data_IF_435006354598
#
_entry.id   IF_435006354598
#
_cell.length_a   1.000
_cell.length_b   1.000
_cell.length_c   1.000
_cell.angle_alpha   90.00
_cell.angle_beta   90.00
_cell.angle_gamma   90.00
#
_symmetry.space_group_name_H-M   'P 1'
#
loop_
_entity.id
_entity.type
_entity.pdbx_description
1 polymer ?
#
# COMPACT_ATOMS: atom_id res chain seq x y z
N UNK A 1 11.96 11.54 13.52
CA UNK A 1 11.37 12.82 13.55
C UNK A 1 10.76 13.24 14.68
N UNK A 2 10.75 14.45 15.46
CA UNK A 2 10.13 14.79 16.60
C UNK A 2 10.26 14.07 17.87
N UNK A 3 11.52 13.60 17.63
CA UNK A 3 11.62 12.33 19.09
C UNK A 3 11.48 10.58 18.60
N UNK A 4 10.26 10.75 17.64
CA UNK A 4 9.78 9.67 17.05
C UNK A 4 11.28 8.69 16.48
N UNK A 5 11.53 7.38 16.58
CA UNK A 5 12.17 6.70 15.25
C UNK A 5 11.62 6.23 14.09
N UNK A 6 12.26 6.05 13.23
CA UNK A 6 11.73 5.84 11.46
C UNK A 6 12.69 4.52 11.63
N UNK A 7 12.22 3.18 10.94
CA UNK A 7 13.02 2.34 10.50
C UNK A 7 13.00 2.83 8.83
N UNK A 8 14.25 2.16 8.63
CA UNK A 8 14.49 2.50 6.88
C UNK A 8 14.87 1.10 6.21
N UNK A 9 14.55 0.93 4.76
CA UNK A 9 14.99 -0.30 4.33
C UNK A 9 15.44 0.17 2.91
N UNK A 10 16.50 -1.02 2.50
CA UNK A 10 16.94 -0.74 1.45
C UNK A 10 16.77 -1.69 0.15
N UNK A 11 15.25 -2.49 -0.25
CA UNK A 11 14.60 -3.67 -0.38
C UNK A 11 14.34 -2.41 -1.97
N UNK A 12 14.51 -3.78 -3.07
CA UNK A 12 14.17 -3.11 -4.26
C UNK A 12 12.54 -4.57 -4.53
N UNK A 13 12.44 -5.29 -4.06
CA UNK A 13 11.76 -6.37 -3.72
C UNK A 13 10.94 -5.73 -2.52
N UNK A 14 9.08 -5.37 -2.81
CA UNK A 14 8.60 -5.24 -1.94
C UNK A 14 8.45 -6.47 -0.51
N UNK A 15 8.52 -7.70 -1.56
CA UNK A 15 8.33 -8.83 -0.25
C UNK A 15 9.15 -8.79 0.38
N UNK A 16 10.94 -8.53 0.22
CA UNK A 16 11.70 -8.78 1.45
C UNK A 16 12.00 -7.16 2.34
N UNK A 17 10.85 -7.03 2.11
CA UNK A 17 10.33 -5.66 3.12
C UNK A 17 9.91 -6.31 4.34
N UNK A 18 10.29 -6.16 5.72
CA UNK A 18 9.72 -7.02 7.01
C UNK A 18 8.63 -5.81 7.70
N UNK A 19 7.48 -5.75 6.87
CA UNK A 19 6.28 -4.63 7.32
C UNK A 19 5.69 -5.17 8.66
N UNK A 20 5.71 -6.61 8.63
CA UNK A 20 5.04 -7.08 10.48
C UNK A 20 6.12 -6.41 11.54
N UNK A 21 7.70 -6.90 11.11
CA UNK A 21 8.82 -6.63 12.48
C UNK A 21 8.50 -4.43 12.23
N UNK A 22 8.51 -3.79 11.61
CA UNK A 22 8.15 -2.31 11.82
C UNK A 22 7.28 -2.23 12.35
N UNK A 23 6.18 -3.07 12.40
CA UNK A 23 4.70 -2.51 13.11
C UNK A 23 3.68 -1.53 11.94
N UNK A 24 3.92 -1.79 10.27
CA UNK A 24 3.46 -1.37 9.40
C UNK A 24 2.30 -2.10 8.89
N UNK A 25 1.07 -1.68 8.90
CA UNK A 25 -0.10 -2.47 8.65
C UNK A 25 -0.66 -2.02 7.48
N UNK A 26 -0.70 -0.59 6.71
CA UNK A 26 -0.92 -0.21 6.01
C UNK A 26 0.24 0.70 5.35
N UNK A 27 0.23 0.08 3.82
CA UNK A 27 1.59 0.76 2.75
C UNK A 27 0.72 1.78 1.59
N UNK A 28 1.45 2.49 1.89
CA UNK A 28 1.54 3.64 0.79
C UNK A 28 2.89 3.02 -0.57
N UNK A 29 1.73 2.35 -1.85
CA UNK A 29 2.75 2.18 -2.67
C UNK A 29 3.03 3.39 -3.60
N UNK A 30 4.25 3.94 -3.46
CA UNK A 30 4.39 4.89 -4.19
C UNK A 30 5.87 5.63 -5.13
N UNK A 31 6.06 4.12 -5.60
CA UNK A 31 7.49 4.18 -5.83
C UNK A 31 6.69 4.17 -8.28
N UNK A 32 5.18 3.78 -7.96
CA UNK A 32 4.81 4.23 -9.66
C UNK A 32 4.72 3.01 -10.57
N UNK A 33 6.01 1.75 -9.87
CA UNK A 33 5.82 0.70 -10.76
C UNK A 33 5.26 -0.82 -10.19
N UNK A 34 4.86 -0.56 -8.90
CA UNK A 34 3.87 -1.84 -8.45
C UNK A 34 2.06 -1.39 -8.56
N UNK A 35 1.66 -0.57 -9.52
CA UNK A 35 0.87 -0.54 -9.96
C UNK A 35 -0.64 -1.31 -10.07
N UNK A 36 -0.67 -2.49 -10.21
CA UNK A 36 -1.36 -3.33 -10.40
C UNK A 36 -1.64 -4.23 -8.83
N UNK A 37 -3.05 -5.00 -8.91
CA UNK A 37 -3.37 -5.80 -7.42
C UNK A 37 -1.81 -6.69 -7.48
N UNK A 38 -1.47 -7.72 -8.53
CA UNK A 38 -0.75 -8.88 -8.62
C UNK A 38 0.55 -8.00 -7.68
N UNK A 39 0.98 -7.03 -8.62
CA UNK A 39 2.27 -6.57 -7.78
C UNK A 39 2.30 -5.91 -6.91
N UNK A 40 1.15 -4.98 -6.20
CA UNK A 40 0.84 -4.28 -4.98
C UNK A 40 0.98 -5.95 -3.71
N UNK A 41 0.35 -6.82 -4.37
CA UNK A 41 -0.04 -7.98 -2.94
C UNK A 41 1.75 -8.66 -2.72
N UNK A 42 2.36 -8.16 -2.97
CA UNK A 42 4.04 -8.56 -2.85
C UNK A 42 4.54 -7.28 -1.53
N UNK A 43 3.94 -6.75 -1.01
CA UNK A 43 3.71 -5.68 -0.02
C UNK A 43 2.79 -7.28 1.58
N UNK A 44 2.10 -8.00 0.74
CA UNK A 44 1.44 -8.47 1.97
C UNK A 44 2.15 -9.74 2.76
N UNK A 45 2.95 -9.94 1.76
CA UNK A 45 4.33 -11.30 1.99
C UNK A 45 5.12 -10.69 3.15
N UNK A 46 5.56 -9.11 2.86
CA UNK A 46 5.95 -8.78 3.81
C UNK A 46 5.54 -8.59 5.13
N UNK A 47 4.26 -9.02 5.25
CA UNK A 47 3.61 -8.66 6.35
C UNK A 47 2.63 -7.52 6.63
N UNK A 48 2.68 -6.70 5.28
CA UNK A 48 1.14 -5.60 5.67
C UNK A 48 -0.47 -6.29 5.16
N UNK A 49 -1.20 -5.38 5.92
CA UNK A 49 -2.47 -5.88 6.05
C UNK A 49 -3.33 -5.25 4.59
N UNK A 50 -3.01 -4.13 4.42
CA UNK A 50 -3.66 -3.41 3.18
C UNK A 50 -2.72 -2.57 2.51
N UNK A 51 -3.05 -2.44 1.56
CA UNK A 51 -1.74 -2.02 -0.07
C UNK A 51 -2.86 -0.07 -0.20
N UNK A 52 -2.20 0.80 -0.29
CA UNK A 52 -2.73 1.99 -0.94
C UNK A 52 -1.72 2.59 -2.13
N UNK A 53 -2.14 2.43 -3.43
CA UNK A 53 -1.63 2.45 -4.52
C UNK A 53 -1.84 4.45 -4.50
N UNK A 54 -0.64 4.98 -4.83
CA UNK A 54 -0.78 6.49 -4.85
C UNK A 54 -1.09 6.54 -6.54
N UNK A 55 -1.35 6.20 -7.34
CA UNK A 55 -1.28 6.32 -8.85
C UNK A 55 -2.50 5.44 -9.34
N UNK A 56 -3.02 5.60 -10.85
CA UNK A 56 -4.18 5.43 -11.02
C UNK A 56 -3.49 3.79 -11.51
N UNK A 57 -4.11 2.95 -10.76
CA UNK A 57 -4.17 1.23 -11.33
C UNK A 57 -5.19 0.20 -12.16
N UNK A 58 -4.51 -0.10 -12.98
CA UNK A 58 -5.52 -0.70 -14.21
C UNK A 58 -6.42 -1.98 -13.72
N UNK A 59 -6.28 -2.52 -12.39
CA UNK A 59 -7.53 -3.62 -11.94
C UNK A 59 -7.79 -3.53 -10.54
N UNK A 60 -7.00 -2.34 -9.34
CA UNK A 60 -7.37 -1.96 -8.02
C UNK A 60 -8.60 -1.41 -8.15
N UNK A 61 -9.45 -1.67 -6.95
CA UNK A 61 -10.60 -0.43 -7.00
C UNK A 61 -10.52 0.92 -6.18
N UNK A 62 -11.00 1.54 -6.94
CA UNK A 62 -10.65 3.27 -7.05
C UNK A 62 -11.40 3.83 -6.09
N UNK A 63 -10.33 4.68 -5.21
CA UNK A 63 -11.43 5.27 -4.26
C UNK A 63 -11.04 6.93 -4.37
N UNK A 64 -11.74 8.02 -4.16
CA UNK A 64 -11.50 9.84 -3.76
C UNK A 64 -12.26 9.78 -2.88
N UNK A 65 -11.23 11.00 -2.27
CA UNK A 65 -11.78 11.25 -1.09
C UNK A 65 -12.95 12.47 -1.42
N UNK A 66 -13.84 12.77 -0.64
CA UNK A 66 -15.31 12.90 -0.94
C UNK A 66 -15.69 13.02 -2.05
N UNK A 67 -15.95 11.96 -2.42
CA UNK A 67 -16.69 11.64 -3.74
C UNK A 67 -16.83 9.69 -3.50
N UNK A 68 -16.38 8.67 -3.51
CA UNK A 68 -17.02 7.45 -3.22
C UNK A 68 -15.79 6.95 -2.20
N UNK A 69 -15.30 7.54 -1.44
CA UNK A 69 -14.43 6.82 -0.16
C UNK A 69 -15.29 5.81 0.77
N UNK A 70 -16.41 6.32 0.98
CA UNK A 70 -17.86 5.64 1.93
C UNK A 70 -18.04 4.48 0.80
N UNK A 71 -17.59 4.13 -0.19
CA UNK A 71 -18.29 2.83 -0.56
C UNK A 71 -17.41 1.63 -0.54
N UNK A 72 -16.53 2.14 -0.10
CA UNK A 72 -15.07 1.21 0.47
C UNK A 72 -15.87 -0.11 2.25
N UNK A 73 -16.10 -1.23 1.66
CA UNK A 73 -16.43 -2.32 2.42
C UNK A 73 -15.38 -2.44 3.35
N UNK A 74 -13.94 -2.36 3.49
CA UNK A 74 -13.14 -2.82 3.98
C UNK A 74 -12.71 -4.46 3.31
N UNK A 75 -13.16 -5.15 2.19
CA UNK A 75 -13.12 -6.30 1.55
C UNK A 75 -11.28 -6.51 1.21
N UNK A 76 -11.61 -5.25 0.13
CA UNK A 76 -10.00 -5.24 -0.86
C UNK A 76 -8.76 -5.01 -0.17
N UNK A 77 -7.91 -6.14 -0.32
CA UNK A 77 -6.41 -5.68 0.24
C UNK A 77 -5.79 -4.45 -0.21
N UNK A 78 -5.88 -4.50 -1.69
CA UNK A 78 -5.14 -3.25 -2.80
C UNK A 78 -6.36 -2.30 -3.38
N UNK A 79 -6.02 -1.05 -2.75
CA UNK A 79 -6.95 -0.14 -3.66
C UNK A 79 -5.98 1.05 -4.17
N UNK A 80 -6.65 1.83 -5.02
CA UNK A 80 -6.41 2.87 -5.53
C UNK A 80 -6.46 4.05 -4.97
N UNK A 81 -5.73 5.24 -4.65
CA UNK A 81 -6.09 6.68 -4.36
C UNK A 81 -6.28 7.21 -5.45
N UNK A 82 -6.45 6.93 -6.62
CA UNK A 82 -6.33 7.76 -8.18
C UNK A 82 -5.00 8.52 -8.58
N UNK A 83 -5.24 9.54 -9.24
CA UNK A 83 -4.24 10.87 -9.14
C UNK A 83 -4.34 12.03 -8.97
#
# INVERSE_FOLDING_TARGET
VNGKKVTFYGERDPAAIPWKESGAEYIVESTGVFTTIDKAKAHLVGGAKKVVISAPSADAPMFVVGVNEKTYDGSADVISNAS
#
